data_IF_658292159361
#
_entry.id   IF_658292159361
#
_cell.length_a   1.000
_cell.length_b   1.000
_cell.length_c   1.000
_cell.angle_alpha   90.00
_cell.angle_beta   90.00
_cell.angle_gamma   90.00
#
_symmetry.space_group_name_H-M   'P 1'
#
loop_
_entity.id
_entity.type
_entity.pdbx_description
1 polymer ?
#
# COMPACT_ATOMS: atom_id res chain seq x y z
N UNK A 1 6.49 5.44 7.14
CA UNK A 1 5.54 6.13 6.61
C UNK A 1 4.04 5.40 6.83
N UNK A 2 4.05 4.42 6.20
CA UNK A 2 3.38 3.39 5.82
C UNK A 2 2.35 2.75 7.40
N UNK A 3 3.39 2.13 8.24
CA UNK A 3 3.38 1.61 9.33
C UNK A 3 2.89 2.93 10.38
N UNK A 4 3.57 4.28 10.43
CA UNK A 4 3.36 5.02 11.14
C UNK A 4 1.81 6.12 10.84
N UNK A 5 1.29 5.46 10.23
CA UNK A 5 -0.14 6.13 9.68
C UNK A 5 -0.97 5.47 10.33
N UNK A 6 -0.99 4.10 10.58
CA UNK A 6 -2.14 3.04 10.56
C UNK A 6 -2.17 2.64 12.16
N UNK A 7 -1.01 3.20 13.07
CA UNK A 7 -1.40 3.10 14.52
C UNK A 7 -2.74 2.97 15.59
N UNK A 8 -3.86 3.89 14.53
CA UNK A 8 -5.30 3.93 14.97
C UNK A 8 -6.45 3.14 13.95
N UNK A 9 -5.73 2.52 13.20
CA UNK A 9 -6.33 1.78 12.35
C UNK A 9 -6.99 -0.04 12.77
N UNK A 10 -7.82 -0.15 12.84
CA UNK A 10 -8.63 -1.17 13.13
C UNK A 10 -8.96 -2.19 11.67
N UNK A 11 -8.00 -3.15 10.66
CA UNK A 11 -9.14 -3.33 9.37
C UNK A 11 -10.56 -4.25 9.48
N UNK A 12 -10.61 -4.53 10.96
CA UNK A 12 -11.92 -5.24 11.04
C UNK A 12 -13.02 -4.72 11.27
N UNK A 13 -12.57 -3.21 11.69
CA UNK A 13 -13.46 -2.82 12.19
C UNK A 13 -13.69 -0.69 11.35
N UNK A 14 -12.95 -0.62 10.64
CA UNK A 14 -12.64 0.91 10.09
C UNK A 14 -12.48 0.87 8.60
N UNK A 15 -12.22 -0.45 8.27
CA UNK A 15 -12.16 -0.79 6.59
C UNK A 15 -13.14 -0.28 5.65
N UNK A 16 -13.06 0.68 4.79
CA UNK A 16 -13.75 1.37 3.81
C UNK A 16 -14.38 0.26 2.71
N UNK A 17 -15.26 0.03 2.73
CA UNK A 17 -16.12 -1.01 1.22
C UNK A 17 -15.36 -0.07 -0.19
N UNK A 18 -15.37 -0.81 -1.03
CA UNK A 18 -14.73 -0.31 -2.78
C UNK A 18 -15.40 1.04 -2.74
N UNK A 19 -16.97 0.90 -2.65
CA UNK A 19 -17.91 1.93 -2.95
C UNK A 19 -17.42 3.28 -1.92
N UNK A 20 -17.33 3.11 -0.96
CA UNK A 20 -16.77 4.54 -0.16
C UNK A 20 -15.34 4.83 -0.55
N UNK A 21 -14.02 4.23 -0.62
CA UNK A 21 -13.23 4.78 -1.40
C UNK A 21 -13.20 5.78 -2.27
N UNK A 22 -12.11 7.20 -1.74
CA UNK A 22 -12.22 8.36 -2.66
C UNK A 22 -11.29 7.52 -3.92
N UNK A 23 -11.17 8.90 -5.12
CA UNK A 23 -10.89 8.30 -6.24
C UNK A 23 -9.06 8.31 -6.65
N UNK A 24 -8.62 8.64 -5.92
CA UNK A 24 -6.87 9.09 -5.78
C UNK A 24 -6.70 7.30 -4.80
N UNK A 25 -7.44 7.01 -3.46
CA UNK A 25 -7.37 5.47 -3.26
C UNK A 25 -7.48 4.42 -3.92
N UNK A 26 -8.97 4.72 -4.36
CA UNK A 26 -8.78 3.62 -5.68
C UNK A 26 -7.63 3.56 -7.00
N UNK A 27 -6.70 4.50 -7.17
CA UNK A 27 -6.35 5.14 -8.22
C UNK A 27 -5.08 4.03 -7.52
N UNK A 28 -4.16 4.19 -6.32
CA UNK A 28 -3.70 3.72 -5.37
C UNK A 28 -3.98 2.45 -5.61
N UNK A 29 -5.04 1.80 -5.70
CA UNK A 29 -5.20 -0.14 -5.29
C UNK A 29 -5.28 -0.42 -7.11
N UNK A 30 -5.16 0.02 -8.18
CA UNK A 30 -5.31 0.02 -9.42
C UNK A 30 -4.43 -0.31 -9.77
N UNK A 31 -2.93 0.66 -9.43
CA UNK A 31 -2.08 0.26 -9.27
C UNK A 31 -1.09 -0.64 -8.98
N UNK A 32 -1.66 -0.71 -7.44
CA UNK A 32 -0.92 -1.60 -7.04
C UNK A 32 -1.52 -3.17 -7.42
N UNK A 33 -2.78 -3.28 -8.23
CA UNK A 33 -3.29 -4.04 -8.85
C UNK A 33 -1.98 -4.67 -9.94
N UNK A 34 -2.19 -3.65 -10.65
CA UNK A 34 -0.87 -3.88 -12.03
C UNK A 34 0.34 -4.04 -11.53
N UNK A 35 1.36 -3.74 -10.61
CA UNK A 35 2.42 -4.24 -9.44
C UNK A 35 2.59 -5.50 -9.70
N UNK A 36 1.06 -6.12 -8.77
CA UNK A 36 1.03 -7.85 -7.94
C UNK A 36 1.14 -8.66 -9.02
N UNK A 37 0.27 -7.70 -10.59
CA UNK A 37 0.36 -9.04 -11.91
C UNK A 37 1.59 -9.20 -12.42
N UNK A 38 2.13 -7.70 -12.46
CA UNK A 38 3.94 -7.76 -12.98
C UNK A 38 4.83 -9.11 -12.01
N UNK A 39 4.91 -8.81 -10.88
CA UNK A 39 5.52 -9.47 -10.09
C UNK A 39 5.19 -10.93 -9.80
N UNK A 40 4.02 -11.61 -9.78
CA UNK A 40 3.56 -12.43 -9.56
C UNK A 40 4.34 -13.13 -11.15
N UNK A 41 3.68 -12.67 -12.32
CA UNK A 41 4.73 -12.88 -13.33
C UNK A 41 6.07 -13.28 -13.53
N UNK A 42 7.09 -12.42 -12.64
CA UNK A 42 8.41 -12.52 -12.44
C UNK A 42 8.35 -13.81 -12.17
N UNK A 43 8.15 -14.11 -10.78
CA UNK A 43 8.09 -14.94 -9.90
C UNK A 43 7.74 -16.54 -10.91
N UNK A 44 6.73 -16.58 -11.47
CA UNK A 44 6.97 -17.59 -12.32
C UNK A 44 8.14 -17.83 -13.20
N UNK A 45 8.74 -16.55 -13.70
CA UNK A 45 9.48 -17.36 -15.24
C UNK A 45 10.58 -16.63 -13.95
N UNK A 46 10.99 -16.58 -12.67
CA UNK A 46 12.00 -16.91 -11.98
C UNK A 46 13.19 -15.76 -12.21
N UNK A 47 12.47 -14.39 -12.61
CA UNK A 47 13.19 -13.14 -12.79
C UNK A 47 13.07 -12.46 -11.74
N UNK A 48 13.55 -12.73 -10.61
CA UNK A 48 13.62 -11.92 -8.96
C UNK A 48 14.36 -10.59 -9.28
N UNK A 49 14.97 -10.19 -9.91
CA UNK A 49 15.54 -8.72 -10.31
C UNK A 49 13.93 -7.90 -11.04
N UNK A 50 13.62 -8.35 -11.82
CA UNK A 50 12.33 -7.89 -11.92
C UNK A 50 11.34 -7.38 -10.76
N UNK A 51 11.19 -8.61 -9.94
CA UNK A 51 10.33 -8.43 -8.63
C UNK A 51 11.11 -7.35 -7.82
N UNK A 52 12.01 -7.37 -7.12
CA UNK A 52 12.75 -6.05 -7.06
C UNK A 52 12.85 -4.76 -7.18
N UNK A 53 12.76 -4.56 -8.50
CA UNK A 53 12.78 -3.26 -9.61
C UNK A 53 11.48 -2.59 -9.28
N UNK A 54 10.09 -3.49 -9.66
CA UNK A 54 9.31 -3.06 -9.51
C UNK A 54 8.05 -2.86 -8.29
N UNK A 55 8.90 -3.33 -7.12
CA UNK A 55 8.51 -3.34 -6.03
C UNK A 55 8.89 -2.00 -5.38
N UNK A 56 10.48 -1.54 -5.65
CA UNK A 56 10.78 -0.33 -5.80
C UNK A 56 10.22 0.95 -6.60
N UNK A 57 9.95 0.89 -8.05
CA UNK A 57 9.81 1.44 -8.66
C UNK A 57 8.28 1.98 -7.98
N UNK A 58 7.61 1.01 -7.60
CA UNK A 58 5.98 1.08 -7.01
C UNK A 58 6.39 1.77 -5.91
N UNK A 59 7.33 1.78 -5.13
CA UNK A 59 7.66 2.34 -3.69
C UNK A 59 7.87 3.95 -3.64
N UNK A 60 9.07 3.86 -5.00
CA UNK A 60 9.35 5.28 -5.06
C UNK A 60 8.54 6.26 -5.48
N UNK A 61 7.98 5.82 -6.97
CA UNK A 61 6.78 6.62 -7.75
C UNK A 61 5.91 6.47 -7.40
N UNK A 62 5.03 5.85 -7.66
CA UNK A 62 3.24 5.85 -7.27
C UNK A 62 3.29 6.17 -5.82
N UNK A 63 3.77 5.34 -4.90
CA UNK A 63 3.73 5.56 -3.48
C UNK A 63 4.38 6.97 -3.48
N UNK A 64 5.85 6.92 -2.56
CA UNK A 64 6.08 8.37 -2.09
C UNK A 64 6.13 9.50 -2.93
N UNK A 65 6.02 9.44 -4.00
CA UNK A 65 5.84 10.82 -4.93
C UNK A 65 4.81 11.72 -5.27
N UNK A 66 4.10 10.56 -5.14
CA UNK A 66 2.44 10.86 -5.71
C UNK A 66 1.62 10.60 -4.31
N UNK A 67 1.45 9.46 -4.06
CA UNK A 67 0.20 8.85 -3.55
C UNK A 67 0.09 8.88 -2.12
N UNK A 68 1.22 9.04 -1.34
CA UNK A 68 1.45 9.45 0.11
C UNK A 68 1.79 10.97 0.02
N UNK A 69 2.23 11.97 -0.99
CA UNK A 69 2.53 13.65 -0.88
C UNK A 69 0.84 13.85 -0.46
N UNK A 70 0.16 13.28 -1.45
CA UNK A 70 -1.03 14.11 -1.42
C UNK A 70 -1.95 13.89 -0.22
N UNK A 71 -2.10 12.88 0.41
CA UNK A 71 -2.55 11.79 1.64
C UNK A 71 -1.93 12.50 2.77
N UNK A 72 -0.46 13.19 3.09
CA UNK A 72 -0.18 14.25 4.15
C UNK A 72 -1.03 15.06 4.17
N UNK A 73 -1.93 16.11 3.60
CA UNK A 73 -2.98 16.78 4.06
C UNK A 73 -4.09 15.76 4.76
N UNK A 74 -4.58 15.11 3.99
CA UNK A 74 -5.89 14.42 4.79
C UNK A 74 -5.48 13.48 5.48
N UNK A 75 -4.26 12.76 6.62
CA UNK A 75 -4.00 12.27 7.46
C UNK A 75 -3.75 12.94 8.65
N UNK A 76 -2.80 14.30 8.16
CA UNK A 76 -2.75 15.47 9.40
C UNK A 76 -3.85 15.99 9.92
N UNK A 77 -4.90 16.46 8.85
CA UNK A 77 -5.82 17.78 9.05
C UNK A 77 -7.30 16.76 9.60
N UNK A 78 -7.46 16.02 8.65
CA UNK A 78 -8.85 15.18 9.22
C UNK A 78 -9.08 14.63 10.51
N UNK A 79 -10.23 14.16 10.66
CA UNK A 79 -10.71 14.41 11.87
C UNK A 79 -10.41 12.79 12.22
N UNK A 80 -10.28 12.03 13.18
CA UNK A 80 -9.82 10.90 13.34
C UNK A 80 -10.17 9.58 12.61
N UNK A 81 -12.09 9.33 12.96
CA UNK A 81 -12.97 9.08 12.77
C UNK A 81 -13.59 8.93 10.63
N UNK A 82 -12.60 10.32 10.30
CA UNK A 82 -13.29 10.91 9.13
C UNK A 82 -13.70 9.96 8.19
N UNK A 83 -14.69 9.73 6.94
CA UNK A 83 -14.57 8.83 5.91
C UNK A 83 -13.22 8.94 4.86
N UNK A 84 -12.99 10.34 5.16
CA UNK A 84 -11.74 10.43 4.10
C UNK A 84 -10.35 9.66 4.29
N UNK A 85 -10.19 10.00 6.17
CA UNK A 85 -9.14 9.36 6.85
C UNK A 85 -9.47 8.29 6.55
N UNK A 86 -10.09 7.09 7.14
CA UNK A 86 -10.57 5.70 6.84
C UNK A 86 -10.23 5.04 4.99
N UNK A 87 -10.60 5.76 4.82
CA UNK A 87 -10.29 5.51 3.14
C UNK A 87 -9.03 5.40 2.26
N UNK A 88 -8.10 6.56 3.19
CA UNK A 88 -6.55 6.02 3.07
C UNK A 88 -6.34 5.38 3.68
N UNK A 89 -6.35 5.06 5.11
CA UNK A 89 -6.34 3.91 5.74
C UNK A 89 -5.84 2.79 5.17
N UNK A 90 -7.61 2.62 5.04
CA UNK A 90 -7.40 1.39 4.18
C UNK A 90 -6.96 0.58 3.64
N UNK A 91 -6.56 1.69 2.24
CA UNK A 91 -5.62 1.58 1.13
C UNK A 91 -4.38 1.37 1.73
N UNK A 92 -3.59 2.50 2.52
CA UNK A 92 -2.55 2.28 2.81
C UNK A 92 -2.23 0.74 3.21
N UNK A 93 -2.84 -0.23 4.33
CA UNK A 93 -3.18 -1.26 4.93
C UNK A 93 -2.88 -2.17 4.07
N UNK A 94 -3.74 -2.14 3.07
CA UNK A 94 -3.94 -3.16 1.89
C UNK A 94 -2.46 -3.13 1.15
N UNK A 95 -1.98 -1.79 0.54
CA UNK A 95 -0.54 -1.87 0.13
C UNK A 95 0.47 -2.16 0.69
N UNK A 96 0.72 -2.44 2.16
CA UNK A 96 1.89 -2.60 3.12
C UNK A 96 1.47 -4.25 3.31
N UNK A 97 0.54 -4.75 3.34
CA UNK A 97 0.05 -6.01 3.63
C UNK A 97 0.42 -7.05 2.01
N UNK A 98 0.25 -6.34 1.16
CA UNK A 98 0.73 -6.81 -0.13
C UNK A 98 2.07 -6.62 -0.41
N UNK A 99 2.51 -5.56 0.21
CA UNK A 99 3.93 -5.30 -0.25
C UNK A 99 5.13 -6.49 0.57
N UNK A 100 4.62 -6.56 1.72
CA UNK A 100 4.85 -7.44 2.78
C UNK A 100 5.20 -8.52 2.31
N UNK A 101 4.00 -9.39 1.55
CA UNK A 101 3.73 -10.87 1.18
C UNK A 101 4.60 -10.75 0.09
N UNK A 102 4.84 -9.65 -0.82
CA UNK A 102 5.05 -9.83 -2.34
C UNK A 102 6.84 -9.97 -1.81
N UNK A 103 7.29 -9.08 -1.35
CA UNK A 103 8.80 -9.07 -1.06
C UNK A 103 9.44 -9.88 0.40
N UNK A 104 8.18 -10.75 0.68
CA UNK A 104 8.84 -11.69 1.82
C UNK A 104 10.03 -12.63 1.26
N UNK A 105 10.08 -13.37 0.11
CA UNK A 105 10.46 -14.61 -0.22
C UNK A 105 12.21 -13.80 -0.75
N UNK A 106 12.10 -12.46 -0.47
CA UNK A 106 13.13 -11.64 -1.11
C UNK A 106 14.02 -10.99 0.10
N UNK A 107 13.45 -10.81 1.29
CA UNK A 107 13.46 -9.29 1.79
C UNK A 107 12.66 -10.25 3.36
N UNK A 108 12.99 -11.39 3.49
CA UNK A 108 12.39 -12.19 4.51
C UNK A 108 12.64 -11.36 6.36
N UNK A 109 14.03 -10.82 6.66
CA UNK A 109 13.91 -10.39 7.86
C UNK A 109 13.19 -9.30 7.77
N UNK A 110 13.18 -8.28 6.93
CA UNK A 110 12.78 -6.82 6.79
C UNK A 110 11.18 -7.08 6.73
N UNK A 111 10.53 -7.91 6.21
CA UNK A 111 9.29 -7.91 6.16
C UNK A 111 8.72 -8.94 7.46
N UNK A 112 9.09 -9.35 7.92
CA UNK A 112 9.17 -9.92 9.65
C UNK A 112 8.95 -8.93 10.71
N UNK A 113 10.01 -8.11 10.27
CA UNK A 113 10.00 -6.92 11.34
C UNK A 113 9.24 -6.11 11.37
N UNK A 114 8.79 -5.97 10.13
CA UNK A 114 7.56 -5.00 10.17
C UNK A 114 6.07 -5.43 9.64
N UNK A 115 5.61 -7.02 9.86
CA UNK A 115 4.50 -7.42 10.08
C UNK A 115 3.72 -7.44 11.30
#
# INVERSE_FOLDING_TARGET
YALGNLYDFDPEKDAVAAEGLLPIDRWALARLAQVVAKIRKAYDDYEFHVVYHAALEFCAVDLSAVYFDILKDRLYTAGADSPARRSAQTVVHRILMDLLRLLAPIMSFTCDEAY
#
